data_IF_481075271122
#
_entry.id   IF_481075271122
#
_cell.length_a   1.000
_cell.length_b   1.000
_cell.length_c   1.000
_cell.angle_alpha   90.00
_cell.angle_beta   90.00
_cell.angle_gamma   90.00
#
_symmetry.space_group_name_H-M   'P 1'
#
loop_
_entity.id
_entity.type
_entity.pdbx_description
1 polymer ?
#
# COMPACT_ATOMS: atom_id res chain seq x y z
N UNK A 1 -5.70 29.21 -7.18
CA UNK A 1 -5.55 28.34 -6.67
C UNK A 1 -6.33 26.60 -6.75
N UNK A 2 -4.64 26.09 -7.31
CA UNK A 2 -5.40 24.80 -7.56
C UNK A 2 -4.61 24.02 -6.87
N UNK A 3 -5.59 22.83 -6.15
CA UNK A 3 -4.56 21.49 -5.11
C UNK A 3 -4.90 20.69 -6.48
N UNK A 4 -3.13 19.95 -6.40
CA UNK A 4 -2.94 19.14 -7.52
C UNK A 4 -2.64 18.08 -6.47
N UNK A 5 -3.53 16.98 -6.46
CA UNK A 5 -3.70 16.01 -6.28
C UNK A 5 -3.18 14.63 -6.81
N UNK A 6 -1.93 13.78 -6.07
CA UNK A 6 -1.05 12.74 -7.31
C UNK A 6 -1.80 11.71 -7.40
N UNK A 7 -3.55 11.82 -8.44
CA UNK A 7 -4.13 10.92 -8.84
C UNK A 7 -2.93 10.15 -10.26
N UNK A 8 -1.62 9.70 -9.84
CA UNK A 8 -1.10 8.54 -10.38
C UNK A 8 0.11 7.90 -9.48
N UNK A 9 -0.06 8.26 -8.27
CA UNK A 9 0.42 7.64 -7.11
C UNK A 9 -0.57 6.80 -6.43
N UNK A 10 0.23 5.46 -6.64
CA UNK A 10 -0.88 3.83 -6.16
C UNK A 10 -0.56 3.87 -4.81
N UNK A 11 -0.31 4.36 -4.07
CA UNK A 11 -0.32 4.76 -2.70
C UNK A 11 -1.31 6.12 -2.14
N UNK A 12 -1.47 6.80 -3.15
CA UNK A 12 -2.56 7.91 -2.99
C UNK A 12 -3.97 7.51 -3.44
N UNK A 13 -3.95 6.61 -4.17
CA UNK A 13 -5.10 5.67 -5.02
C UNK A 13 -5.59 4.99 -4.10
N UNK A 14 -4.42 3.87 -3.32
CA UNK A 14 -5.22 3.00 -2.26
C UNK A 14 -5.60 3.66 -1.22
N UNK A 15 -4.95 4.59 -0.72
CA UNK A 15 -5.00 4.96 0.10
C UNK A 15 -6.53 5.99 0.53
N UNK A 16 -7.04 6.65 -0.83
CA UNK A 16 -8.24 7.14 -0.74
C UNK A 16 -9.13 5.94 -0.81
N UNK A 17 -9.09 5.10 -1.55
CA UNK A 17 -10.03 4.26 -2.16
C UNK A 17 -10.68 3.25 -0.04
N UNK A 18 -9.48 2.81 0.20
CA UNK A 18 -9.64 1.97 1.81
C UNK A 18 -10.11 3.83 2.71
N UNK A 19 -9.85 4.51 2.58
CA UNK A 19 -10.51 5.86 3.68
C UNK A 19 -11.99 6.31 3.52
N UNK A 20 -12.42 6.17 2.18
CA UNK A 20 -13.70 6.29 1.34
C UNK A 20 -14.78 4.94 1.98
N UNK A 21 -14.05 3.78 2.34
CA UNK A 21 -14.58 2.46 2.54
C UNK A 21 -14.94 2.98 4.09
N UNK A 22 -14.47 3.66 4.84
CA UNK A 22 -14.37 3.72 6.05
C UNK A 22 -15.58 4.80 7.02
N UNK A 23 -15.82 5.58 5.57
CA UNK A 23 -16.62 6.90 5.78
C UNK A 23 -18.18 6.56 5.43
N UNK A 24 -17.84 5.14 4.74
CA UNK A 24 -19.36 5.01 4.46
C UNK A 24 -20.60 4.76 5.53
N UNK A 25 -21.38 4.99 5.42
CA UNK A 25 -22.96 4.92 6.19
C UNK A 25 -23.57 3.43 5.65
N UNK A 26 -23.22 2.11 6.65
CA UNK A 26 -23.23 0.83 6.20
C UNK A 26 -24.92 0.44 6.53
N UNK A 27 -25.72 2.02 7.01
CA UNK A 27 -27.23 1.75 6.96
C UNK A 27 -28.15 1.15 6.06
N UNK A 28 -27.82 0.64 4.55
CA UNK A 28 -28.61 0.26 3.74
C UNK A 28 -27.56 -1.69 2.62
N UNK A 29 -28.41 -1.62 2.39
CA UNK A 29 -27.70 -3.22 1.54
C UNK A 29 -27.75 -2.22 0.33
N UNK A 30 -27.69 -1.50 -0.33
CA UNK A 30 -26.70 -0.95 -1.54
C UNK A 30 -25.85 -0.29 -0.35
N UNK A 31 -25.05 0.18 0.17
CA UNK A 31 -24.23 0.40 0.78
C UNK A 31 -23.55 -0.71 1.35
N UNK A 32 -23.73 -1.85 1.47
CA UNK A 32 -23.08 -3.14 2.02
C UNK A 32 -22.09 -3.50 0.35
N UNK A 33 -22.93 -3.02 -1.02
CA UNK A 33 -22.31 -3.59 -2.01
C UNK A 33 -21.46 -3.06 -1.93
N UNK A 34 -21.46 -1.36 -2.32
CA UNK A 34 -21.08 -0.36 -2.53
C UNK A 34 -19.70 -0.61 -1.64
N UNK A 35 -19.42 -1.01 -0.61
CA UNK A 35 -18.27 -0.98 0.58
C UNK A 35 -17.79 -2.18 0.08
N UNK A 36 -18.08 -3.40 -0.29
CA UNK A 36 -17.36 -4.52 -0.74
C UNK A 36 -16.66 -4.55 -1.99
N UNK A 37 -17.25 -3.93 -2.63
CA UNK A 37 -16.57 -3.18 -4.47
C UNK A 37 -15.68 -2.44 -4.08
N UNK A 38 -15.65 -1.23 -3.41
CA UNK A 38 -14.62 -0.48 -2.54
C UNK A 38 -13.23 -1.19 -2.36
N UNK A 39 -13.77 -2.15 -1.33
CA UNK A 39 -12.64 -2.61 -0.90
C UNK A 39 -12.29 -3.69 -1.87
N UNK A 40 -12.74 -4.58 -2.58
CA UNK A 40 -12.19 -4.96 -4.04
C UNK A 40 -11.20 -4.53 -4.68
N UNK A 41 -11.53 -3.18 -5.76
CA UNK A 41 -11.26 -2.36 -5.95
C UNK A 41 -9.68 -1.78 -5.51
N UNK A 42 -10.27 -1.65 -4.16
CA UNK A 42 -8.73 -0.87 -3.26
C UNK A 42 -7.94 -2.40 -3.45
N UNK A 43 -8.04 -3.38 -3.08
CA UNK A 43 -7.19 -4.21 -2.82
C UNK A 43 -6.86 -4.77 -4.12
N UNK A 44 -7.32 -4.94 -5.05
CA UNK A 44 -7.04 -4.73 -7.16
C UNK A 44 -5.79 -3.85 -7.38
N UNK A 45 -6.12 -2.36 -7.19
CA UNK A 45 -4.98 -1.44 -7.45
C UNK A 45 -3.84 -1.20 -6.47
N UNK A 46 -4.48 -1.71 -5.02
CA UNK A 46 -2.89 -2.45 -4.32
C UNK A 46 -2.26 -3.37 -4.74
N UNK A 47 -2.75 -4.83 -5.31
CA UNK A 47 -2.26 -5.54 -5.87
C UNK A 47 -1.05 -5.21 -6.74
N UNK A 48 -1.89 -4.55 -8.01
CA UNK A 48 -1.17 -3.88 -9.13
C UNK A 48 0.06 -3.31 -8.52
N UNK A 49 -0.52 -2.24 -8.06
CA UNK A 49 1.42 -1.39 -7.32
C UNK A 49 2.28 -2.15 -6.48
N UNK A 50 1.64 -3.20 -6.05
CA UNK A 50 3.18 -3.85 -5.53
C UNK A 50 3.69 -4.61 -6.49
N UNK A 51 2.96 -4.94 -7.16
CA UNK A 51 3.63 -5.83 -8.88
C UNK A 51 4.91 -4.88 -9.48
N UNK A 52 4.12 -3.73 -9.41
CA UNK A 52 5.10 -2.87 -9.95
C UNK A 52 6.29 -2.17 -9.47
N UNK A 53 6.33 -1.99 -8.05
CA UNK A 53 7.17 -1.90 -7.29
C UNK A 53 8.50 -3.09 -7.42
N UNK A 54 8.01 -4.50 -7.29
CA UNK A 54 8.54 -5.14 -7.53
C UNK A 54 9.28 -5.20 -8.68
N UNK A 55 8.84 -5.19 -9.89
CA UNK A 55 9.53 -4.62 -10.83
C UNK A 55 10.54 -3.98 -11.13
N UNK A 56 10.71 -2.98 -10.52
CA UNK A 56 11.24 -1.60 -10.35
C UNK A 56 12.72 -2.33 -9.54
N UNK A 57 11.96 -2.79 -8.25
CA UNK A 57 13.33 -3.46 -7.73
C UNK A 57 14.01 -4.66 -8.08
N UNK A 58 13.50 -5.05 -9.49
CA UNK A 58 14.18 -5.71 -10.25
C UNK A 58 15.03 -5.21 -11.25
N UNK A 59 14.58 -4.06 -11.63
CA UNK A 59 15.25 -3.53 -12.56
C UNK A 59 16.22 -2.41 -12.21
N UNK A 60 16.67 -1.74 -11.11
CA UNK A 60 16.91 -0.85 -10.33
C UNK A 60 18.55 -0.97 -10.54
N UNK A 61 18.88 -2.31 -10.87
CA UNK A 61 20.66 -2.15 -11.22
C UNK A 61 20.80 -1.96 -12.69
N UNK A 62 19.39 -1.63 -13.60
CA UNK A 62 20.00 -2.18 -15.13
C UNK A 62 19.16 -0.40 -15.84
N UNK A 63 19.01 -0.05 -14.58
CA UNK A 63 18.23 1.62 -15.33
C UNK A 63 17.64 2.50 -13.73
N UNK A 64 18.24 3.55 -13.78
CA UNK A 64 18.27 4.26 -12.39
C UNK A 64 16.39 4.65 -12.57
N UNK A 65 15.66 3.98 -11.64
CA UNK A 65 14.43 4.46 -11.29
C UNK A 65 13.37 4.62 -12.34
N UNK A 66 12.67 3.64 -12.10
CA UNK A 66 11.56 2.99 -13.31
C UNK A 66 11.27 4.34 -14.04
N UNK A 67 10.67 4.89 -13.19
CA UNK A 67 9.36 6.25 -13.65
C UNK A 67 9.95 6.94 -14.40
N UNK A 68 11.26 7.63 -14.28
CA UNK A 68 12.40 8.33 -15.39
C UNK A 68 12.53 7.63 -16.58
N UNK A 69 12.93 6.41 -16.36
CA UNK A 69 13.13 5.51 -17.23
C UNK A 69 11.87 5.23 -18.46
N UNK A 70 10.75 5.41 -18.87
CA UNK A 70 9.36 4.86 -18.45
C UNK A 70 9.00 6.26 -19.19
N UNK A 71 9.20 7.92 -18.80
CA UNK A 71 9.17 9.29 -19.16
C UNK A 71 10.21 8.94 -20.87
N UNK A 72 11.44 8.70 -20.19
CA UNK A 72 12.44 8.91 -21.02
C UNK A 72 12.52 8.27 -22.46
N UNK A 73 11.92 6.61 -22.19
CA UNK A 73 11.51 5.83 -23.35
C UNK A 73 10.44 6.48 -24.05
N UNK A 74 9.14 6.84 -23.81
CA UNK A 74 8.59 7.99 -23.85
C UNK A 74 8.37 8.99 -25.21
N UNK A 75 9.96 9.76 -24.56
CA UNK A 75 10.54 10.79 -25.42
C UNK A 75 11.69 9.96 -26.48
N UNK A 76 11.31 8.93 -26.82
CA UNK A 76 12.44 7.92 -27.93
C UNK A 76 13.77 7.85 -27.33
N UNK A 77 14.55 8.59 -26.33
CA UNK A 77 15.90 8.88 -26.26
C UNK A 77 16.63 7.16 -25.74
N UNK A 78 15.65 6.11 -25.03
CA UNK A 78 16.44 4.94 -25.10
C UNK A 78 15.97 3.87 -25.32
N UNK A 79 16.77 2.88 -25.61
CA UNK A 79 15.99 0.99 -25.18
C UNK A 79 16.04 0.98 -24.13
N UNK A 80 15.06 0.54 -23.18
CA UNK A 80 15.47 0.25 -22.43
C UNK A 80 15.62 -1.65 -22.55
N UNK A 81 16.01 -2.14 -21.83
CA UNK A 81 16.18 -3.55 -21.56
C UNK A 81 15.61 -4.05 -20.91
N UNK A 82 14.71 -4.18 -20.09
CA UNK A 82 13.50 -4.83 -19.00
C UNK A 82 13.67 -5.99 -19.39
N UNK A 83 14.10 -6.46 -17.56
CA UNK A 83 13.83 -7.94 -17.59
C UNK A 83 12.53 -8.22 -16.43
N UNK A 84 11.88 -9.08 -17.06
CA UNK A 84 10.60 -9.46 -15.66
C UNK A 84 11.12 -10.42 -15.14
N UNK A 85 12.65 -11.48 -15.37
CA UNK A 85 13.08 -12.54 -14.26
C UNK A 85 14.50 -12.11 -13.80
N UNK A 86 14.56 -12.26 -12.74
CA UNK A 86 16.08 -12.15 -12.84
C UNK A 86 16.58 -13.78 -12.51
N UNK A 87 17.46 -13.53 -13.16
CA UNK A 87 18.28 -15.06 -13.43
C UNK A 87 18.40 -15.79 -11.55
N UNK A 88 18.31 -17.20 -11.36
CA UNK A 88 18.42 -17.81 -10.37
C UNK A 88 19.68 -17.16 -9.81
N UNK A 89 21.06 -16.75 -10.59
CA UNK A 89 22.24 -16.52 -10.26
C UNK A 89 21.98 -15.01 -9.34
N UNK A 90 21.64 -14.29 -10.37
CA UNK A 90 21.04 -12.90 -9.54
C UNK A 90 20.39 -12.95 -8.47
N UNK A 91 19.51 -13.41 -8.97
CA UNK A 91 18.59 -13.42 -7.81
C UNK A 91 19.38 -14.00 -5.84
N UNK A 92 20.27 -15.26 -6.17
CA UNK A 92 20.57 -15.59 -5.22
C UNK A 92 21.65 -14.63 -4.52
N UNK A 93 22.49 -14.07 -5.87
CA UNK A 93 23.63 -13.07 -5.44
C UNK A 93 24.17 -11.80 -4.83
N UNK A 94 22.77 -11.21 -5.50
CA UNK A 94 22.39 -9.75 -5.43
C UNK A 94 21.51 -9.59 -4.64
N UNK A 95 19.71 -10.15 -5.15
CA UNK A 95 18.76 -9.56 -4.99
C UNK A 95 18.17 -9.93 -3.54
N UNK A 96 18.71 -11.55 -2.54
CA UNK A 96 18.24 -11.43 -1.67
C UNK A 96 18.93 -10.54 -0.56
N UNK A 97 20.17 -10.29 -0.98
CA UNK A 97 20.97 -8.97 0.08
C UNK A 97 20.87 -7.57 0.02
N UNK A 98 19.97 -7.41 -1.15
CA UNK A 98 19.07 -6.11 -1.19
C UNK A 98 17.74 -5.90 -0.71
N UNK A 99 18.29 -4.99 0.60
CA UNK A 99 17.19 -4.49 1.47
C UNK A 99 15.20 -4.24 0.54
N UNK A 100 15.84 -2.97 -0.31
CA UNK A 100 14.46 -2.69 -1.44
C UNK A 100 14.11 -3.81 -2.04
N UNK A 101 14.82 -4.78 -2.62
CA UNK A 101 14.12 -5.86 -2.75
C UNK A 101 12.92 -6.74 -1.94
N UNK A 102 13.94 -7.07 -1.25
CA UNK A 102 13.20 -7.89 0.23
C UNK A 102 12.07 -7.02 0.66
N UNK A 103 12.05 -5.58 0.38
CA UNK A 103 10.94 -5.10 0.96
C UNK A 103 9.38 -5.27 -0.16
N UNK A 104 10.04 -4.86 -1.21
CA UNK A 104 9.39 -5.38 -2.40
C UNK A 104 8.61 -6.59 -2.78
N UNK A 105 9.77 -7.61 -2.77
CA UNK A 105 8.92 -8.87 -2.00
C UNK A 105 7.86 -9.22 -1.16
N UNK A 106 8.35 -8.65 0.03
CA UNK A 106 7.39 -8.80 1.38
C UNK A 106 5.77 -8.46 1.39
N UNK A 107 6.45 -7.09 0.46
CA UNK A 107 4.82 -6.33 -0.18
C UNK A 107 4.24 -7.04 -0.49
N UNK A 108 4.36 -7.85 -2.20
CA UNK A 108 3.89 -8.17 -2.88
C UNK A 108 3.29 -9.52 -2.47
N UNK A 109 4.08 -10.43 -1.85
CA UNK A 109 3.36 -11.53 -1.33
C UNK A 109 2.59 -11.09 -0.15
N UNK A 110 2.17 -9.96 0.37
CA UNK A 110 1.84 -9.61 1.39
C UNK A 110 0.34 -9.18 0.69
N UNK A 111 0.46 -8.65 -0.64
CA UNK A 111 -0.84 -8.19 -1.27
C UNK A 111 -1.32 -9.19 -2.00
N UNK A 112 -1.05 -10.19 -2.28
CA UNK A 112 -1.50 -11.17 -3.22
C UNK A 112 -2.40 -11.93 -2.20
N UNK A 113 -1.91 -12.21 -1.19
CA UNK A 113 -2.58 -12.81 0.22
C UNK A 113 -3.59 -12.42 0.33
N UNK A 114 -3.90 -10.77 0.83
CA UNK A 114 -4.53 -9.78 1.65
C UNK A 114 -5.65 -9.36 0.24
N UNK A 115 -5.44 -9.92 -1.05
CA UNK A 115 -6.46 -9.35 -1.89
C UNK A 115 -7.57 -10.76 -2.32
N UNK A 116 -7.17 -12.27 -1.84
CA UNK A 116 -8.01 -13.48 -1.09
C UNK A 116 -9.37 -12.48 -0.71
N UNK A 117 -8.89 -11.59 0.53
CA UNK A 117 -9.73 -11.13 1.56
C UNK A 117 -10.76 -10.08 0.85
N UNK A 118 -9.99 -9.18 -0.44
CA UNK A 118 -10.98 -7.97 -1.09
C UNK A 118 -11.57 -8.67 -2.18
N UNK A 119 -11.01 -9.76 -2.76
CA UNK A 119 -11.80 -10.56 -3.51
C UNK A 119 -13.22 -10.78 -2.97
N UNK A 120 -13.13 -11.86 -1.71
CA UNK A 120 -14.30 -12.25 -0.69
C UNK A 120 -14.97 -11.35 -0.37
N UNK A 121 -14.91 -10.11 -0.18
CA UNK A 121 -15.36 -8.74 0.49
C UNK A 121 -16.59 -8.63 -0.58
N UNK A 122 -16.76 -9.12 -1.48
CA UNK A 122 -17.96 -8.59 -2.32
C UNK A 122 -19.24 -9.44 -1.51
N UNK A 123 -20.53 -9.18 -1.23
CA UNK A 123 -21.36 -9.19 -0.48
C UNK A 123 -22.07 -10.48 -1.09
N UNK A 124 -22.15 -10.97 -2.46
CA UNK A 124 -22.62 -12.14 -2.63
C UNK A 124 -21.52 -13.64 -2.32
N UNK A 125 -20.27 -12.91 -2.35
CA UNK A 125 -19.07 -13.78 -2.02
C UNK A 125 -19.63 -14.43 -0.10
N UNK A 126 -19.40 -13.08 0.59
CA UNK A 126 -18.87 -12.89 1.70
C UNK A 126 -20.45 -13.67 2.48
N UNK A 127 -21.65 -13.04 1.83
CA UNK A 127 -22.95 -13.65 2.26
C UNK A 127 -23.23 -15.05 2.31
N UNK A 128 -22.51 -15.98 1.42
CA UNK A 128 -22.56 -17.08 1.40
C UNK A 128 -21.30 -18.03 2.16
N UNK A 129 -20.68 -17.72 2.86
CA UNK A 129 -19.70 -18.36 3.98
C UNK A 129 -20.26 -18.76 4.86
N UNK A 130 -19.53 -19.68 5.29
CA UNK A 130 -19.99 -20.27 7.04
C UNK A 130 -18.84 -19.55 7.35
N UNK A 131 -19.24 -19.43 8.74
CA UNK A 131 -18.02 -18.91 9.58
C UNK A 131 -16.63 -19.48 9.39
N UNK A 132 -16.73 -20.67 9.70
CA UNK A 132 -15.06 -21.42 9.43
C UNK A 132 -14.37 -20.99 8.27
N UNK A 133 -15.19 -21.00 6.75
CA UNK A 133 -15.45 -20.01 5.46
C UNK A 133 -14.65 -18.91 5.48
N UNK A 134 -15.54 -18.14 5.98
CA UNK A 134 -15.22 -16.67 6.56
C UNK A 134 -13.89 -16.35 6.80
N UNK A 135 -13.72 -16.80 8.39
CA UNK A 135 -12.59 -17.12 9.03
C UNK A 135 -11.20 -17.43 8.18
N UNK A 136 -11.25 -18.33 7.23
CA UNK A 136 -10.92 -18.63 6.59
C UNK A 136 -10.35 -18.06 5.56
N UNK A 137 -11.23 -17.64 4.30
CA UNK A 137 -11.13 -16.85 3.32
C UNK A 137 -10.72 -15.05 3.38
N UNK A 138 -11.32 -14.90 4.14
CA UNK A 138 -11.82 -13.54 4.34
C UNK A 138 -11.06 -12.64 5.79
N UNK A 139 -10.75 -13.35 7.19
CA UNK A 139 -10.09 -12.36 8.33
C UNK A 139 -8.65 -13.28 8.25
N UNK A 140 -8.52 -14.26 7.87
CA UNK A 140 -7.04 -15.00 8.05
C UNK A 140 -6.25 -14.23 6.69
N UNK A 141 -6.71 -14.13 5.70
CA UNK A 141 -5.45 -13.62 4.48
C UNK A 141 -5.53 -12.14 5.06
N UNK A 142 -6.20 -11.77 5.60
CA UNK A 142 -5.65 -10.21 5.78
C UNK A 142 -4.60 -9.97 7.04
N UNK A 143 -5.17 -10.91 7.49
CA UNK A 143 -3.15 -11.19 8.81
C UNK A 143 -2.02 -11.10 7.82
N UNK A 144 -2.24 -12.13 7.33
CA UNK A 144 -1.33 -12.89 6.78
C UNK A 144 -0.86 -11.78 5.60
N UNK A 145 -1.35 -10.98 5.16
CA UNK A 145 -1.03 -10.12 4.15
C UNK A 145 -0.69 -8.68 4.78
N UNK A 146 -1.47 -8.61 5.69
CA UNK A 146 -0.73 -7.18 6.78
C UNK A 146 0.58 -7.63 7.68
N UNK A 147 0.85 -8.44 7.88
CA UNK A 147 2.00 -9.08 8.45
C UNK A 147 3.21 -8.58 7.24
N UNK A 148 2.82 -9.43 5.84
CA UNK A 148 3.68 -8.65 4.85
C UNK A 148 3.94 -7.11 4.81
N UNK A 149 3.15 -6.63 4.69
CA UNK A 149 3.03 -5.07 4.81
C UNK A 149 4.13 -4.33 5.64
N UNK A 150 3.73 -4.92 7.29
CA UNK A 150 4.66 -4.50 8.13
C UNK A 150 6.06 -4.87 7.64
N UNK A 151 6.74 -5.84 7.50
CA UNK A 151 7.94 -6.72 7.41
C UNK A 151 8.27 -5.71 5.98
N UNK A 152 7.57 -5.16 4.82
CA UNK A 152 7.74 -4.27 3.94
C UNK A 152 8.28 -2.83 4.47
N UNK A 153 7.50 -2.13 5.09
CA UNK A 153 7.40 -1.00 6.14
C UNK A 153 8.66 -0.64 6.86
N UNK A 154 9.06 -1.83 7.70
CA UNK A 154 10.30 -2.01 8.00
C UNK A 154 11.52 -1.93 7.46
N UNK A 155 11.39 -2.65 6.54
CA UNK A 155 12.91 -2.96 5.59
C UNK A 155 12.97 -1.75 4.85
N UNK A 156 11.88 -1.01 4.23
CA UNK A 156 11.90 0.43 3.92
C UNK A 156 12.76 1.25 4.38
N UNK A 157 12.03 1.66 5.92
CA UNK A 157 12.63 3.12 6.89
C UNK A 157 14.11 1.92 7.46
N UNK A 158 14.64 1.04 7.05
CA UNK A 158 15.77 0.09 7.13
C UNK A 158 16.70 0.61 5.82
N UNK A 159 16.15 0.74 4.59
CA UNK A 159 17.00 1.38 3.65
C UNK A 159 17.27 2.36 3.46
N UNK A 160 16.54 3.43 4.11
CA UNK A 160 17.28 5.15 4.25
C UNK A 160 17.48 5.12 5.38
N UNK A 161 17.90 4.42 6.14
CA UNK A 161 18.61 4.70 7.79
C UNK A 161 19.95 4.70 7.46
N UNK A 162 20.87 5.17 8.50
CA UNK A 162 22.43 5.24 7.72
C UNK A 162 22.76 3.95 9.10
N UNK A 163 21.83 3.88 9.83
CA UNK A 163 22.27 2.74 11.20
C UNK A 163 20.94 2.10 11.44
N UNK A 164 20.85 0.56 11.59
CA UNK A 164 19.59 -0.09 11.86
C UNK A 164 19.25 0.45 13.14
N UNK A 165 19.77 0.65 14.28
CA UNK A 165 19.27 1.45 15.20
C UNK A 165 19.04 2.70 15.39
N UNK A 166 19.48 3.65 14.48
CA UNK A 166 19.32 5.17 14.49
C UNK A 166 17.88 5.22 13.46
N UNK A 167 16.98 5.87 13.84
CA UNK A 167 16.26 6.30 13.08
C UNK A 167 16.22 7.27 12.22
N UNK A 168 15.46 7.67 11.05
CA UNK A 168 16.39 8.92 10.33
C UNK A 168 15.25 9.99 9.84
N UNK A 169 14.64 10.83 11.20
CA UNK A 169 13.51 11.66 11.11
C UNK A 169 13.76 12.74 9.90
N UNK A 170 14.84 12.76 9.54
CA UNK A 170 15.58 13.80 8.29
C UNK A 170 15.17 13.17 7.52
N UNK A 171 14.84 12.26 6.85
CA UNK A 171 14.63 11.50 5.52
C UNK A 171 12.83 11.68 5.54
N UNK A 172 12.50 11.95 4.13
CA UNK A 172 11.40 11.78 3.79
C UNK A 172 10.65 10.08 3.44
N UNK A 173 11.95 9.96 3.13
CA UNK A 173 11.28 8.09 2.47
C UNK A 173 11.17 7.63 4.57
N UNK A 174 11.56 7.68 5.36
CA UNK A 174 11.71 7.23 6.62
C UNK A 174 10.49 7.57 6.94
N UNK A 175 9.83 8.54 6.98
CA UNK A 175 8.51 9.08 7.39
C UNK A 175 7.28 8.34 6.56
N UNK A 176 7.63 8.01 5.32
CA UNK A 176 7.02 7.32 4.33
C UNK A 176 6.89 6.03 5.06
N UNK A 177 8.15 4.96 5.13
CA UNK A 177 7.88 3.70 5.53
C UNK A 177 7.21 4.02 7.15
N UNK A 178 7.43 4.82 8.15
CA UNK A 178 6.79 4.99 9.27
C UNK A 178 5.47 5.37 9.35
N UNK A 179 4.98 5.94 8.81
CA UNK A 179 3.37 5.79 7.98
C UNK A 179 2.52 4.70 7.50
N UNK A 180 3.31 4.07 6.41
CA UNK A 180 2.99 2.49 6.04
C UNK A 180 2.71 1.62 7.17
N UNK A 181 4.40 2.04 8.11
CA UNK A 181 3.93 0.88 9.11
C UNK A 181 2.75 0.87 9.69
N UNK A 182 2.17 2.17 10.91
CA UNK A 182 1.18 2.42 11.19
C UNK A 182 -0.04 1.73 10.75
N UNK A 183 -0.44 2.50 9.49
CA UNK A 183 -1.41 1.73 8.98
C UNK A 183 -1.45 0.15 8.89
N UNK A 184 -0.35 -0.12 8.12
CA UNK A 184 -0.20 -1.82 7.89
C UNK A 184 -0.48 -2.47 9.56
N UNK A 185 0.31 -1.93 10.57
CA UNK A 185 -0.25 -2.64 11.80
C UNK A 185 -1.64 -2.40 11.84
N UNK A 186 -3.04 -1.07 11.49
CA UNK A 186 -4.21 -1.14 11.58
C UNK A 186 -4.91 -1.85 10.97
N UNK A 187 -4.46 -2.43 9.79
CA UNK A 187 -5.06 -3.20 9.13
C UNK A 187 -5.12 -4.87 9.16
N UNK A 188 -3.54 -4.96 9.92
CA UNK A 188 -3.53 -6.23 10.26
C UNK A 188 -4.39 -6.82 11.77
N UNK A 189 -4.37 -5.61 12.59
CA UNK A 189 -5.44 -5.45 13.48
C UNK A 189 -6.85 -6.04 13.46
N UNK A 190 -7.30 -5.09 11.91
CA UNK A 190 -8.66 -5.17 11.58
C UNK A 190 -9.10 -6.82 11.49
N UNK A 191 -7.83 -7.31 10.48
CA UNK A 191 -8.07 -8.95 10.43
C UNK A 191 -7.92 -9.52 11.37
N UNK A 192 -7.34 -9.74 12.28
CA UNK A 192 -6.97 -10.24 13.23
C UNK A 192 -8.13 -10.41 14.57
N UNK A 193 -8.94 -8.76 15.07
CA UNK A 193 -10.10 -8.74 15.35
C UNK A 193 -10.97 -9.55 15.20
N UNK A 194 -11.16 -9.91 13.35
CA UNK A 194 -12.35 -9.87 12.84
C UNK A 194 -12.67 -11.10 13.30
N UNK A 195 -11.54 -11.78 13.92
CA UNK A 195 -12.36 -13.72 14.14
C UNK A 195 -13.40 -13.38 15.79
N UNK A 196 -13.25 -12.16 16.55
CA UNK A 196 -14.01 -11.83 17.82
C UNK A 196 -15.55 -11.09 17.42
N UNK A 197 -15.76 -10.41 16.35
CA UNK A 197 -16.51 -9.42 15.78
C UNK A 197 -18.12 -10.05 17.11
N UNK A 198 -17.88 -11.37 17.46
CA UNK A 198 -19.41 -11.82 18.18
C UNK A 198 -19.43 -10.88 19.28
N UNK A 199 -18.33 -10.14 19.84
CA UNK A 199 -18.33 -9.23 20.88
C UNK A 199 -18.02 -7.46 20.58
N UNK A 200 -18.88 -6.92 20.93
CA UNK A 200 -19.59 -5.74 20.50
C UNK A 200 -18.28 -4.52 20.81
N UNK A 201 -17.56 -4.98 21.61
CA UNK A 201 -15.98 -4.09 22.20
C UNK A 201 -15.17 -4.40 21.03
N UNK A 202 -15.25 -5.95 20.41
CA UNK A 202 -14.12 -5.78 19.77
C UNK A 202 -14.45 -5.88 17.84
N UNK A 203 -15.70 -5.74 17.76
CA UNK A 203 -16.61 -5.17 16.66
C UNK A 203 -16.20 -3.52 16.37
N UNK A 204 -16.55 -2.71 17.77
CA UNK A 204 -15.97 -1.63 17.67
C UNK A 204 -14.55 -1.43 17.28
N UNK A 205 -13.60 -2.21 18.26
CA UNK A 205 -11.88 -1.80 18.10
C UNK A 205 -11.67 -2.22 16.45
N UNK A 206 -12.08 -3.22 15.45
CA UNK A 206 -11.95 -3.19 14.38
C UNK A 206 -12.21 -2.32 13.62
N UNK A 207 -13.35 -1.79 13.90
CA UNK A 207 -13.98 -0.38 13.24
C UNK A 207 -12.76 0.71 13.29
N UNK A 208 -12.58 0.61 14.56
CA UNK A 208 -11.41 1.91 14.89
C UNK A 208 -10.28 1.77 14.56
N UNK A 209 -9.57 0.63 14.50
CA UNK A 209 -8.43 -0.05 13.49
C UNK A 209 -8.48 0.23 12.09
N UNK A 210 -9.49 0.25 11.54
CA UNK A 210 -9.40 0.02 9.73
C UNK A 210 -9.74 1.57 9.37
N UNK A 211 -10.20 2.73 10.26
CA UNK A 211 -10.28 3.84 9.80
C UNK A 211 -8.80 4.26 10.74
N UNK A 212 -8.37 3.96 11.89
CA UNK A 212 -6.84 4.69 11.85
C UNK A 212 -5.69 4.27 10.69
N UNK A 213 -5.96 2.88 10.63
CA UNK A 213 -4.88 2.57 9.47
C UNK A 213 -5.16 3.38 8.02
N UNK A 214 -6.47 3.34 7.22
CA UNK A 214 -6.78 4.12 5.85
C UNK A 214 -6.49 5.29 5.99
N UNK A 215 -6.79 5.97 7.38
CA UNK A 215 -5.99 7.50 7.51
C UNK A 215 -4.69 7.62 7.69
N UNK A 216 -4.16 6.94 8.04
CA UNK A 216 -2.34 7.37 8.43
C UNK A 216 -1.94 6.73 7.06
N UNK A 217 -2.91 5.94 6.04
CA UNK A 217 -1.68 5.41 4.67
C UNK A 217 -2.21 7.20 3.82
N UNK A 218 -3.14 7.37 3.73
CA UNK A 218 -4.19 9.07 3.41
C UNK A 218 -2.55 9.85 3.57
N UNK A 219 -2.36 10.22 4.86
CA UNK A 219 -1.47 11.30 5.81
C UNK A 219 0.06 10.80 4.89
N UNK A 220 0.69 9.29 4.77
CA UNK A 220 1.48 8.84 4.24
C UNK A 220 1.28 9.02 2.71
N UNK A 221 0.54 9.23 1.41
CA UNK A 221 0.42 9.08 0.63
C UNK A 221 0.53 10.99 0.10
N UNK A 222 -0.30 11.93 0.84
CA UNK A 222 -0.19 13.43 0.96
C UNK A 222 1.19 13.74 0.95
N UNK A 223 2.22 12.94 2.11
CA UNK A 223 3.10 13.83 2.13
C UNK A 223 4.48 13.56 1.12
N UNK A 224 4.06 12.78 0.60
CA UNK A 224 4.97 12.03 -0.80
C UNK A 224 5.24 13.62 -1.80
N UNK A 225 4.31 14.04 -1.67
CA UNK A 225 4.34 15.41 -2.90
C UNK A 225 4.00 16.86 -1.90
N UNK A 226 5.05 17.49 -1.77
CA UNK A 226 4.85 18.76 -0.76
C UNK A 226 4.44 19.66 -1.86
N UNK A 227 3.07 20.02 -1.39
CA UNK A 227 2.30 21.07 -1.93
C UNK A 227 2.86 21.90 -2.54
N UNK A 228 3.37 22.45 -3.42
CA UNK A 228 4.43 23.68 -4.25
C UNK A 228 3.07 24.72 -3.70
N UNK A 229 3.46 25.59 -3.69
CA UNK A 229 2.70 27.24 -2.81
C UNK A 229 3.62 28.23 -4.19
N UNK A 230 3.44 28.22 -5.49
CA UNK A 230 3.90 29.16 -6.28
C UNK A 230 3.62 30.80 -6.15
N UNK A 231 4.41 31.06 -4.87
CA UNK A 231 4.67 32.04 -4.39
C UNK A 231 5.55 33.31 -5.47
N UNK A 232 5.05 33.15 -7.04
CA UNK A 232 5.50 34.05 -8.01
C UNK A 232 4.23 35.25 -8.46
N UNK A 233 3.51 35.75 -7.83
CA UNK A 233 3.01 37.50 -7.88
C UNK A 233 2.68 38.53 -6.78
N UNK A 234 4.06 39.35 -6.65
CA UNK A 234 4.04 40.97 -5.74
C UNK A 234 5.17 41.36 -5.55
N UNK A 235 6.70 40.96 -6.29
CA UNK A 235 7.65 41.43 -6.67
C UNK A 235 8.41 41.55 -8.04
N UNK A 236 8.04 42.47 -8.92
CA UNK A 236 8.36 42.34 -10.25
C UNK A 236 7.70 43.76 -10.77
N UNK A 237 7.15 44.27 -10.29
CA UNK A 237 6.53 45.84 -10.97
C UNK A 237 6.52 46.77 -9.87
N UNK A 238 7.18 47.59 -10.01
CA UNK A 238 7.43 48.76 -9.25
C UNK A 238 8.88 49.56 -9.25
#
# INVERSE_FOLDING_TARGET
>A
MLLRYPVWDVSYDVAVVFTIATVQDSSTEFSDWAGGLIVFIGATVFEFGSVLLMFEAVNENRSDCFGWAVEETVDGILYLNLSWWPTWYELRTYYFYEIGFLACSSQTFGATVFWISGFTALPPILNSLSTPAENGAYWLPQVIGGTGFIVSSMLFMLEVQSCWYIPAPGVLGWYIGLWNLIGAIGFTLCGALGFGTIQPGVEYALTLSTFIGSWVFLFESLNKYPVWVDEKAGRLER
#
